data_IF_648093204077
#
_entry.id   IF_648093204077
#
_cell.length_a   1.000
_cell.length_b   1.000
_cell.length_c   1.000
_cell.angle_alpha   90.00
_cell.angle_beta   90.00
_cell.angle_gamma   90.00
#
_symmetry.space_group_name_H-M   'P 1'
#
loop_
_entity.id
_entity.type
_entity.pdbx_description
1 polymer ?
#
# COMPACT_ATOMS: atom_id res chain seq x y z
N UNK A 1 -14.74 4.52 -15.45
CA UNK A 1 -13.98 3.97 -14.42
C UNK A 1 -12.52 4.04 -14.81
N UNK A 2 -11.55 4.69 -14.20
CA UNK A 2 -10.27 4.91 -14.70
C UNK A 2 -9.27 3.41 -13.81
N UNK A 3 -8.79 2.98 -15.17
CA UNK A 3 -7.80 1.83 -14.87
C UNK A 3 -6.59 2.34 -14.21
N UNK A 4 -5.99 2.07 -13.05
CA UNK A 4 -5.14 1.99 -12.48
C UNK A 4 -3.73 1.66 -13.35
N UNK A 5 -2.91 2.27 -13.75
CA UNK A 5 -1.73 2.32 -14.05
C UNK A 5 -0.76 1.90 -13.49
N UNK A 6 0.50 1.58 -13.64
CA UNK A 6 1.44 1.89 -13.26
C UNK A 6 2.41 2.46 -12.54
N UNK A 7 2.08 3.03 -11.68
CA UNK A 7 3.55 4.57 -11.46
C UNK A 7 4.70 4.16 -10.58
N UNK A 8 5.62 5.25 -11.19
CA UNK A 8 6.83 5.21 -10.30
C UNK A 8 6.87 6.24 -9.29
N UNK A 9 7.41 5.78 -8.00
CA UNK A 9 7.80 6.75 -7.13
C UNK A 9 9.17 6.33 -7.05
N UNK A 10 9.65 7.80 -6.76
CA UNK A 10 11.27 8.04 -6.21
C UNK A 10 11.44 8.76 -4.96
N UNK A 11 11.99 7.69 -4.00
CA UNK A 11 12.03 8.17 -2.72
C UNK A 11 13.35 8.87 -2.37
N UNK A 12 13.40 10.16 -1.54
CA UNK A 12 14.73 11.06 -1.33
C UNK A 12 15.02 10.43 0.15
N UNK A 13 16.31 10.85 0.56
CA UNK A 13 16.76 9.96 2.06
C UNK A 13 15.69 10.34 2.51
N UNK A 14 15.25 9.42 3.60
CA UNK A 14 14.47 10.10 5.10
C UNK A 14 12.68 10.06 4.74
N UNK A 15 12.91 9.76 3.05
CA UNK A 15 11.34 9.75 3.05
C UNK A 15 10.53 8.14 3.26
N UNK A 16 11.56 6.78 2.87
CA UNK A 16 10.94 5.74 3.91
C UNK A 16 10.03 5.67 5.19
N UNK A 17 10.68 6.59 6.07
CA UNK A 17 10.23 6.77 7.30
C UNK A 17 8.94 7.33 7.24
N UNK A 18 9.00 8.37 6.23
CA UNK A 18 7.78 9.44 6.18
C UNK A 18 6.69 8.06 5.46
N UNK A 19 6.93 7.47 4.50
CA UNK A 19 6.03 6.48 4.16
C UNK A 19 5.76 5.32 5.36
N UNK A 20 6.37 5.11 5.90
CA UNK A 20 6.12 4.31 7.13
C UNK A 20 4.85 4.88 8.20
N UNK A 21 5.34 6.00 8.28
CA UNK A 21 4.22 6.76 9.28
C UNK A 21 2.80 6.34 7.79
N UNK A 22 2.81 6.82 6.80
CA UNK A 22 1.34 7.13 5.83
C UNK A 22 1.06 5.45 5.66
N UNK A 23 1.77 4.95 5.47
CA UNK A 23 1.30 3.75 5.46
C UNK A 23 0.65 2.70 6.66
N UNK A 24 1.42 3.09 7.85
CA UNK A 24 0.94 2.48 8.84
C UNK A 24 -0.91 3.09 9.23
N UNK A 25 -1.04 4.65 9.16
CA UNK A 25 -2.41 5.52 9.39
C UNK A 25 -2.93 4.33 8.58
N UNK A 26 -2.85 4.12 7.14
CA UNK A 26 -3.39 3.77 6.15
C UNK A 26 -4.34 2.23 6.59
N UNK A 27 -3.45 1.48 6.58
CA UNK A 27 -3.25 0.04 7.46
C UNK A 27 -4.76 0.38 8.78
N UNK A 28 -4.48 1.49 9.20
CA UNK A 28 -4.97 1.61 10.81
C UNK A 28 -6.45 1.90 10.59
N UNK A 29 -6.29 2.62 9.44
CA UNK A 29 -8.18 2.98 8.76
C UNK A 29 -8.23 2.00 7.95
N UNK A 30 -7.91 0.95 7.83
CA UNK A 30 -8.12 0.17 6.30
C UNK A 30 -9.66 0.16 6.30
N UNK A 31 -10.27 -0.69 7.81
CA UNK A 31 -11.99 -1.40 7.66
C UNK A 31 -12.67 -0.26 7.92
N UNK A 32 -12.04 1.41 7.78
CA UNK A 32 -12.93 2.47 7.60
C UNK A 32 -13.58 3.32 6.20
N UNK A 33 -12.22 2.20 5.22
CA UNK A 33 -12.57 2.69 4.07
C UNK A 33 -13.16 1.92 3.11
N UNK A 34 -13.95 2.61 2.53
CA UNK A 34 -14.55 1.46 1.31
C UNK A 34 -13.87 0.75 0.69
N UNK A 35 -14.52 -0.10 0.16
CA UNK A 35 -14.24 -1.53 -0.38
C UNK A 35 -13.70 -0.99 -1.82
N UNK A 36 -14.45 0.00 -2.41
CA UNK A 36 -13.87 0.43 -3.44
C UNK A 36 -12.29 0.68 -3.35
N UNK A 37 -12.31 2.02 -2.25
CA UNK A 37 -11.03 2.57 -2.29
C UNK A 37 -9.49 1.35 -1.46
N UNK A 38 -10.51 0.41 -0.95
CA UNK A 38 -8.99 -0.52 -0.12
C UNK A 38 -8.86 -1.75 -1.55
N UNK A 39 -10.02 -1.97 -2.52
CA UNK A 39 -9.38 -2.73 -3.72
C UNK A 39 -8.69 -1.83 -4.73
N UNK A 40 -8.98 -0.67 -4.65
CA UNK A 40 -8.08 0.32 -5.76
C UNK A 40 -6.72 0.61 -5.22
N UNK A 41 -6.14 1.08 -3.58
CA UNK A 41 -5.24 0.65 -2.98
C UNK A 41 -4.37 -0.57 -3.23
N UNK A 42 -5.27 -1.93 -3.05
CA UNK A 42 -4.61 -2.82 -3.50
C UNK A 42 -3.50 -3.49 -4.74
N UNK A 43 -4.39 -2.92 -5.36
CA UNK A 43 -3.90 -2.98 -6.95
C UNK A 43 -3.17 -2.03 -7.32
N UNK A 44 -3.20 -0.37 -6.96
CA UNK A 44 -1.84 0.44 -7.03
C UNK A 44 -0.61 0.06 -6.05
N UNK A 45 -1.03 -0.47 -4.64
CA UNK A 45 0.29 -1.00 -4.18
C UNK A 45 1.22 -2.15 -5.21
N UNK A 46 0.31 -2.92 -5.70
CA UNK A 46 0.98 -3.76 -6.74
C UNK A 46 1.28 -3.29 -8.09
N UNK A 47 1.14 -2.25 -8.18
CA UNK A 47 1.44 -1.83 -9.67
C UNK A 47 2.78 -0.53 -9.65
N UNK A 48 3.00 -0.42 -8.01
CA UNK A 48 3.85 0.89 -7.62
C UNK A 48 5.49 0.55 -8.28
N UNK A 49 6.14 1.47 -9.01
CA UNK A 49 7.25 0.84 -9.70
C UNK A 49 8.56 1.91 -8.75
N UNK A 50 9.66 1.72 -8.54
CA UNK A 50 10.92 2.71 -8.30
C UNK A 50 11.03 2.38 -6.54
N UNK A 51 10.40 0.86 -6.12
CA UNK A 51 10.37 0.32 -4.88
C UNK A 51 10.99 -0.85 -4.65
N UNK A 52 12.32 -1.77 -3.78
CA UNK A 52 12.56 -3.16 -3.92
C UNK A 52 11.51 -4.21 -4.52
N UNK A 53 11.80 -4.89 -5.18
CA UNK A 53 10.69 -5.79 -5.24
C UNK A 53 10.24 -6.89 -4.01
N UNK A 54 8.79 -7.07 -3.63
CA UNK A 54 8.55 -7.62 -2.56
C UNK A 54 8.13 -9.08 -3.02
N UNK A 55 8.47 -10.48 -2.93
CA UNK A 55 8.34 -11.66 -3.63
C UNK A 55 6.72 -11.98 -3.83
N UNK A 56 5.98 -11.54 -2.49
CA UNK A 56 4.72 -12.04 -2.23
C UNK A 56 3.65 -10.64 -1.52
N UNK A 57 4.25 -9.55 -2.36
CA UNK A 57 3.58 -8.79 -1.67
C UNK A 57 2.24 -8.31 -1.59
N UNK A 58 1.27 -9.15 -2.32
CA UNK A 58 0.18 -9.45 -1.62
C UNK A 58 -0.31 -9.68 -0.69
N UNK A 59 0.43 -10.81 -0.47
CA UNK A 59 0.03 -11.90 0.85
C UNK A 59 0.56 -11.28 1.78
N UNK A 60 1.51 -10.50 1.81
CA UNK A 60 2.35 -9.71 2.55
C UNK A 60 1.36 -8.60 3.68
N UNK A 61 0.78 -7.66 2.05
CA UNK A 61 0.09 -6.88 2.54
C UNK A 61 -1.44 -7.32 3.25
N UNK A 62 -1.49 -8.45 2.99
CA UNK A 62 -3.07 -9.02 3.65
C UNK A 62 -2.77 -9.71 4.85
N UNK A 63 -1.66 -9.86 5.07
CA UNK A 63 -1.05 -10.52 6.16
C UNK A 63 -1.10 -9.51 7.15
N UNK A 64 -0.35 -8.28 6.95
CA UNK A 64 -0.07 -6.90 7.61
C UNK A 64 -1.25 -6.37 8.48
N UNK A 65 -2.44 -6.31 7.62
CA UNK A 65 -3.67 -5.83 7.84
C UNK A 65 -4.26 -7.17 8.65
N UNK A 66 -4.42 -8.13 8.27
CA UNK A 66 -5.19 -8.49 9.73
C UNK A 66 -4.50 -8.49 10.90
N UNK A 67 -3.25 -9.00 10.81
CA UNK A 67 -2.37 -8.75 12.08
C UNK A 67 -2.75 -7.34 12.74
N UNK A 68 -2.64 -6.44 12.10
CA UNK A 68 -2.73 -4.79 12.90
C UNK A 68 -4.76 -5.00 13.23
N UNK A 69 -5.54 -5.45 12.66
CA UNK A 69 -6.76 -5.47 12.79
C UNK A 69 -7.11 -6.28 14.34
N UNK A 70 -6.12 -7.02 14.76
CA UNK A 70 -6.63 -7.95 16.01
C UNK A 70 -6.17 -6.14 17.33
#
# INVERSE_FOLDING_TARGET
MADLTPQTIHLLPGDETILKYLGAAVVLRWHSLPEAVQNSLLRQANSVGGLPLAGQLQEEIEALIHRVRT
#
